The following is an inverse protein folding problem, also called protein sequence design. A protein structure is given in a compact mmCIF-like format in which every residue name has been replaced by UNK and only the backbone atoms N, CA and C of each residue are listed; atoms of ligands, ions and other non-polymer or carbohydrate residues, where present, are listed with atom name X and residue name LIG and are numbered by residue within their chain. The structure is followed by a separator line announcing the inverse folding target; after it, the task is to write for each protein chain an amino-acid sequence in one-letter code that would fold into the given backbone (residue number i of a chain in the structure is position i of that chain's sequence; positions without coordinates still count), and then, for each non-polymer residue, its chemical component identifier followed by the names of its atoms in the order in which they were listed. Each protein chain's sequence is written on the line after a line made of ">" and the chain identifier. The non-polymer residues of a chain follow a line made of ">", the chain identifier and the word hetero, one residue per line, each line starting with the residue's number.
data_IF_944711125077
#
_entry.id   IF_944711125077
#
_cell.length_a   1.000
_cell.length_b   1.000
_cell.length_c   1.000
_cell.angle_alpha   90.00
_cell.angle_beta   90.00
_cell.angle_gamma   90.00
#
_symmetry.space_group_name_H-M   'P 1'
#
loop_
_entity.id
_entity.type
_entity.pdbx_description
1 polymer ?
#
# COMPACT_ATOMS: atom_id res chain seq x y z
N UNK A 1 3.55 -9.70 28.31
CA UNK A 1 2.62 -8.91 27.82
C UNK A 1 1.76 -9.73 26.91
N UNK A 2 0.51 -10.38 26.61
CA UNK A 2 0.29 -10.66 25.19
C UNK A 2 -0.85 -9.65 24.25
N UNK A 3 0.09 -9.28 23.19
CA UNK A 3 -0.91 -8.42 22.63
C UNK A 3 -1.80 -8.98 21.91
N UNK A 4 -2.70 -8.26 22.31
CA UNK A 4 -4.28 -9.12 21.20
C UNK A 4 -3.98 -9.08 19.63
N UNK A 5 -4.52 -9.61 19.20
CA UNK A 5 -4.70 -9.74 17.49
C UNK A 5 -4.70 -8.45 16.98
N UNK A 6 -5.35 -7.70 17.20
CA UNK A 6 -5.48 -6.73 16.46
C UNK A 6 -4.98 -5.44 16.81
N UNK A 7 -4.31 -5.57 18.12
CA UNK A 7 -3.16 -4.48 18.66
C UNK A 7 -1.99 -4.77 17.77
N UNK A 8 -1.80 -6.38 17.49
CA UNK A 8 -0.68 -6.69 16.69
C UNK A 8 -0.41 -6.05 15.95
N UNK A 9 -1.77 -6.37 14.46
CA UNK A 9 -2.14 -5.83 13.43
C UNK A 9 -1.57 -4.70 13.32
N UNK A 10 -1.98 -3.34 13.99
CA UNK A 10 -1.55 -2.33 13.89
C UNK A 10 -0.49 -1.50 14.54
N UNK A 11 0.15 -2.82 15.04
CA UNK A 11 1.79 -2.06 15.76
C UNK A 11 2.89 -2.64 13.78
N UNK A 12 2.03 -3.62 13.10
CA UNK A 12 3.05 -4.12 12.14
C UNK A 12 2.66 -2.64 11.38
N UNK A 13 1.21 -2.29 10.86
CA UNK A 13 0.94 -1.19 10.13
C UNK A 13 1.43 0.24 10.59
N UNK A 14 1.78 0.61 11.79
CA UNK A 14 2.73 1.55 12.34
C UNK A 14 3.74 1.07 11.86
N UNK A 15 4.74 0.31 12.16
CA UNK A 15 5.81 0.30 11.84
C UNK A 15 6.52 0.45 10.30
N UNK A 16 5.51 -0.40 9.19
CA UNK A 16 5.61 0.20 7.94
C UNK A 16 5.17 1.54 7.65
N UNK A 17 4.23 1.97 8.47
CA UNK A 17 3.93 3.19 8.12
C UNK A 17 4.99 4.47 8.37
N UNK A 18 6.06 3.55 9.47
CA UNK A 18 7.42 4.85 9.75
C UNK A 18 8.46 5.02 8.84
N UNK A 19 8.73 3.37 8.37
CA UNK A 19 9.48 3.19 7.18
C UNK A 19 9.36 3.97 5.73
N UNK A 20 8.03 4.50 5.66
CA UNK A 20 7.98 5.69 4.34
C UNK A 20 9.04 6.85 4.89
N UNK A 21 8.82 7.01 6.12
CA UNK A 21 9.84 8.58 6.10
C UNK A 21 11.33 7.94 5.90
N UNK A 22 11.88 7.28 6.15
CA UNK A 22 13.05 6.06 6.04
C UNK A 22 13.51 7.01 4.37
N UNK A 23 14.78 7.42 3.90
CA UNK A 23 15.13 7.76 2.54
C UNK A 23 14.76 6.65 2.00
N UNK A 24 14.26 6.60 1.08
CA UNK A 24 13.84 4.94 -0.01
C UNK A 24 13.85 5.28 -1.73
N UNK A 25 13.73 4.45 -2.33
CA UNK A 25 13.71 4.56 -4.08
C UNK A 25 12.24 5.26 -4.00
N UNK A 26 11.63 6.30 -5.10
CA UNK A 26 10.34 6.80 -6.00
C UNK A 26 9.69 5.53 -5.47
N UNK A 27 8.60 5.46 -5.49
CA UNK A 27 7.35 4.46 -4.93
C UNK A 27 7.76 2.96 -4.33
N UNK A 28 8.85 3.18 -3.59
CA UNK A 28 9.34 1.97 -2.97
C UNK A 28 8.63 2.10 -1.90
N UNK A 29 7.11 2.30 -1.33
CA UNK A 29 6.59 2.52 -0.47
C UNK A 29 5.62 1.19 0.18
N UNK A 30 5.25 0.78 1.96
CA UNK A 30 4.56 -0.49 2.09
C UNK A 30 3.28 0.00 1.78
N UNK A 31 2.73 1.54 1.56
CA UNK A 31 1.49 0.95 1.67
C UNK A 31 0.28 0.58 1.23
N UNK A 32 0.69 -0.37 -0.36
CA UNK A 32 0.33 -1.00 -0.83
C UNK A 32 -0.10 -2.71 0.07
N UNK A 33 1.26 -2.74 0.43
CA UNK A 33 0.52 -3.61 1.60
C UNK A 33 -0.08 -3.75 2.89
N UNK A 34 0.15 -2.30 2.84
CA UNK A 34 -0.37 -2.13 4.14
C UNK A 34 -2.07 -2.25 3.89
N UNK A 35 -2.88 -1.60 2.67
CA UNK A 35 -4.15 -1.53 2.57
C UNK A 35 -4.38 -3.02 1.61
N UNK A 36 -3.61 -4.04 1.51
CA UNK A 36 -4.27 -5.37 1.14
C UNK A 36 -4.10 -6.04 2.57
N UNK A 37 -3.22 -6.03 3.53
CA UNK A 37 -3.06 -6.20 4.94
C UNK A 37 -4.28 -5.89 5.55
N UNK A 38 -4.18 -4.76 5.85
CA UNK A 38 -5.48 -4.45 6.67
C UNK A 38 -6.89 -4.84 6.02
N UNK A 39 -7.12 -4.86 4.73
CA UNK A 39 -8.26 -5.09 4.83
C UNK A 39 -8.41 -6.91 4.58
N UNK A 40 -7.60 -7.68 4.39
CA UNK A 40 -7.55 -9.31 4.76
C UNK A 40 -7.78 -9.59 5.81
N UNK A 41 -7.27 -8.55 6.35
CA UNK A 41 -6.61 -9.57 8.39
C UNK A 41 -8.03 -8.50 9.23
N UNK A 42 -8.40 -7.57 9.14
CA UNK A 42 -9.21 -6.75 10.15
C UNK A 42 -10.44 -7.36 9.86
N UNK A 43 -11.15 -7.49 10.83
CA UNK A 43 -12.65 -7.46 11.25
C UNK A 43 -13.49 -6.90 10.49
N UNK A 44 -12.98 -5.01 11.29
CA UNK A 44 -14.60 -4.23 10.75
C UNK A 44 -13.28 -3.61 9.26
N UNK A 45 -14.14 -3.91 8.23
CA UNK A 45 -13.71 -3.58 6.63
C UNK A 45 -14.07 -2.29 6.46
N UNK A 46 -14.60 -1.56 7.52
CA UNK A 46 -14.50 0.18 7.03
C UNK A 46 -13.33 0.77 7.36
N UNK A 47 -12.80 0.42 9.02
CA UNK A 47 -11.47 0.91 9.58
C UNK A 47 -10.46 0.31 8.36
N UNK A 48 -10.76 -0.97 8.47
CA UNK A 48 -9.67 -2.31 7.04
C UNK A 48 -9.17 -0.69 5.94
N UNK A 49 -10.24 -0.55 5.20
CA UNK A 49 -10.19 0.16 3.93
C UNK A 49 -10.02 1.57 4.35
N UNK A 50 -10.34 2.26 5.13
CA UNK A 50 -9.60 3.77 5.77
C UNK A 50 -8.33 3.68 6.39
N UNK A 51 -7.54 2.61 6.99
CA UNK A 51 -6.23 2.08 7.35
C UNK A 51 -5.03 3.06 6.39
N UNK A 52 -4.97 2.22 4.91
CA UNK A 52 -3.91 2.87 4.05
C UNK A 52 -3.99 4.37 3.99
N UNK A 53 -5.59 5.03 4.16
CA UNK A 53 -5.52 6.36 3.67
C UNK A 53 -4.86 7.43 5.32
N UNK A 54 -5.34 6.91 5.72
CA UNK A 54 -5.19 7.38 7.54
C UNK A 54 -3.61 7.30 7.71
N UNK A 55 -2.74 6.61 6.89
CA UNK A 55 -1.03 5.82 7.21
C UNK A 55 -0.98 7.38 6.34
N UNK A 56 -1.40 7.10 5.13
CA UNK A 56 -1.10 8.24 4.10
C UNK A 56 -0.97 9.80 4.75
N UNK A 57 -2.30 10.27 4.99
CA UNK A 57 -2.21 11.12 5.81
C UNK A 57 -1.72 11.75 6.40
N UNK A 58 -1.18 10.82 7.51
CA UNK A 58 -0.32 10.84 8.83
C UNK A 58 1.33 11.24 8.28
N UNK A 59 1.77 10.19 7.28
CA UNK A 59 3.16 10.29 6.76
C UNK A 59 3.20 11.60 5.48
N UNK A 60 2.31 11.99 5.30
CA UNK A 60 2.19 13.04 4.32
C UNK A 60 2.02 14.39 5.14
N UNK A 61 1.27 14.65 6.65
CA UNK A 61 2.12 15.95 7.66
C UNK A 61 3.93 15.73 7.47
N UNK A 62 4.38 14.85 7.61
CA UNK A 62 6.05 15.15 7.64
C UNK A 62 6.89 14.67 6.39
N UNK A 63 6.06 14.34 5.30
CA UNK A 63 6.54 14.58 3.85
C UNK A 63 6.04 15.98 2.97
N UNK A 64 4.85 16.16 3.20
CA UNK A 64 4.44 17.79 2.82
C UNK A 64 3.08 16.77 1.74
N UNK A 65 1.94 17.98 2.16
CA UNK A 65 1.12 17.13 0.94
C UNK A 65 1.34 18.47 -0.40
N UNK A 66 0.82 17.48 -1.39
CA UNK A 66 1.13 18.06 -3.03
C UNK A 66 -0.43 17.94 -3.43
N UNK A 67 -1.09 18.50 -4.30
CA UNK A 67 -1.96 18.64 -5.47
C UNK A 67 -1.70 16.71 -6.26
N UNK A 68 -0.62 16.37 -5.73
CA UNK A 68 -0.37 14.72 -7.10
C UNK A 68 -1.69 14.24 -5.85
N UNK A 69 -1.34 14.10 -4.16
CA UNK A 69 -1.73 13.22 -3.46
C UNK A 69 -2.94 12.99 -3.07
N UNK A 70 -4.23 13.63 -3.79
CA UNK A 70 -5.35 13.30 -4.30
C UNK A 70 -6.09 11.76 -5.29
N UNK A 71 -5.19 11.81 -6.11
CA UNK A 71 -4.65 10.63 -7.35
C UNK A 71 -3.79 9.36 -5.93
N UNK A 72 -2.91 9.71 -5.76
CA UNK A 72 -2.25 8.71 -4.61
C UNK A 72 -3.20 8.31 -3.66
N UNK A 73 -4.76 9.15 -3.09
CA UNK A 73 -5.35 8.65 -2.35
C UNK A 73 -6.23 8.02 -2.59
N UNK A 74 -6.66 8.40 -3.92
CA UNK A 74 -7.78 7.55 -4.69
C UNK A 74 -7.56 6.48 -5.05
N UNK A 75 -6.31 6.11 -5.20
CA UNK A 75 -5.60 4.94 -5.82
C UNK A 75 -5.25 3.54 -4.57
N UNK A 76 -5.35 4.20 -3.72
CA UNK A 76 -5.04 3.32 -2.38
C UNK A 76 -6.73 3.26 -1.96
N UNK A 77 -8.03 3.99 -1.85
CA UNK A 77 -9.28 3.73 -1.60
C UNK A 77 -9.67 2.00 -3.08
N UNK A 78 -9.18 2.36 -4.20
CA UNK A 78 -9.55 1.33 -5.01
C UNK A 78 -8.49 0.41 -4.38
N UNK A 79 -7.11 0.25 -4.66
CA UNK A 79 -6.39 -1.18 -3.93
C UNK A 79 -7.11 -1.75 -2.91
N UNK A 80 -7.60 -0.95 -1.75
CA UNK A 80 -8.55 -1.54 -0.79
C UNK A 80 -9.92 -1.77 -0.92
N UNK A 81 -10.43 -1.53 -1.98
CA UNK A 81 -11.32 -2.38 -2.95
C UNK A 81 -11.16 -3.47 -3.45
N UNK A 82 -9.94 -3.29 -4.12
CA UNK A 82 -9.92 -4.52 -4.91
C UNK A 82 -9.02 -5.78 -4.08
N UNK A 83 -8.66 -5.41 -2.94
CA UNK A 83 -8.14 -6.15 -1.80
C UNK A 83 -9.15 -6.71 -1.51
N UNK A 84 -10.63 -6.21 -0.64
CA UNK A 84 -11.80 -6.77 -0.45
C UNK A 84 -12.54 -7.35 -0.97
N UNK A 85 -12.29 -7.76 -2.37
CA UNK A 85 -12.96 -8.92 -3.15
C UNK A 85 -11.83 -9.76 -3.15
N UNK A 86 -10.65 -9.84 -3.56
CA UNK A 86 -9.99 -10.78 -3.77
C UNK A 86 -9.23 -11.05 -2.32
N UNK A 87 -9.51 -10.76 -1.34
CA UNK A 87 -9.44 -11.31 0.27
C UNK A 87 -8.36 -12.25 0.29
N UNK A 88 -7.21 -11.91 -0.53
CA UNK A 88 -5.40 -12.59 0.00
C UNK A 88 -4.53 -11.44 -0.76
N UNK A 89 -3.71 -11.83 0.07
CA UNK A 89 -2.13 -11.36 -0.11
C UNK A 89 -1.51 -12.55 -1.03
N UNK A 90 -1.77 -12.21 -2.61
CA UNK A 90 -1.03 -12.99 -3.13
C UNK A 90 -0.28 -12.52 -4.67
N UNK A 91 0.56 -13.04 -5.01
CA UNK A 91 1.29 -12.11 -6.51
C UNK A 91 -0.10 -11.54 -7.25
N UNK A 92 -1.32 -11.97 -8.14
CA UNK A 92 -2.43 -11.31 -8.40
C UNK A 92 -2.55 -10.07 -8.00
N UNK A 93 -2.85 -10.16 -6.12
CA UNK A 93 -3.69 -8.90 -5.49
C UNK A 93 -2.37 -7.80 -6.06
N UNK A 94 -1.02 -8.58 -5.62
CA UNK A 94 0.00 -7.30 -5.23
C UNK A 94 0.34 -6.55 -6.98
N UNK A 95 0.10 -7.39 -8.02
CA UNK A 95 0.46 -6.69 -9.52
C UNK A 95 -0.78 -5.97 -10.07
N UNK A 96 -1.70 -6.58 -9.69
CA UNK A 96 -3.03 -5.62 -9.57
C UNK A 96 -3.37 -4.29 -8.79
N UNK A 97 -2.69 -4.53 -8.12
CA UNK A 97 -2.60 -3.16 -6.87
C UNK A 97 -1.56 -1.95 -7.60
N UNK A 98 -0.06 -2.62 -7.67
CA UNK A 98 0.84 -1.88 -8.62
C UNK A 98 0.32 -1.62 -9.72
N UNK A 99 -0.96 -1.90 -10.52
CA UNK A 99 -0.95 -1.16 -11.65
C UNK A 99 -2.26 -0.44 -11.70
N UNK A 100 -3.24 -0.12 -10.40
CA UNK A 100 -4.15 0.31 -10.30
C UNK A 100 -3.24 1.60 -9.62
N UNK A 101 -2.30 1.51 -9.09
CA UNK A 101 -1.37 2.58 -8.13
C UNK A 101 -0.75 3.51 -9.69
N UNK A 102 0.05 3.09 -10.61
CA UNK A 102 0.70 2.88 -11.63
C UNK A 102 -0.02 3.85 -12.79
N UNK A 103 -1.27 3.69 -12.85
CA UNK A 103 -2.67 4.26 -13.90
C UNK A 103 -2.91 5.33 -13.20
N UNK A 104 -3.38 5.72 -11.81
CA UNK A 104 -4.26 6.33 -10.99
C UNK A 104 -3.36 7.96 -10.77
N UNK A 105 -2.22 7.21 -10.17
CA UNK A 105 -1.06 8.13 -9.89
C UNK A 105 -0.39 9.09 -11.58
N UNK A 106 -0.19 8.10 -12.43
CA UNK A 106 0.34 8.81 -14.09
C UNK A 106 -1.01 9.59 -14.03
N UNK A 107 -1.71 9.49 -14.23
CA UNK A 107 -3.14 10.01 -15.02
C UNK A 107 -3.36 11.19 -14.44
N UNK A 108 -2.94 10.82 -12.70
CA UNK A 108 -2.74 12.63 -12.34
C UNK A 108 -1.65 13.80 -12.20
N UNK A 109 -0.73 13.10 -12.67
CA UNK A 109 0.89 13.69 -13.00
C UNK A 109 0.23 14.05 -14.32
N UNK A 110 -0.31 13.51 -15.52
CA UNK A 110 -0.67 13.95 -16.72
C UNK A 110 -1.07 15.19 -16.58
N UNK A 111 -2.62 15.23 -15.45
CA UNK A 111 -3.37 16.05 -15.83
C UNK A 111 -2.69 17.58 -15.13
N UNK A 112 -1.76 17.05 -13.85
CA UNK A 112 -1.44 18.56 -13.16
C UNK A 112 -0.12 19.06 -14.13
N UNK A 113 0.86 18.36 -14.95
CA UNK A 113 2.22 18.75 -15.62
C UNK A 113 2.37 18.49 -17.00
N UNK A 114 1.49 17.93 -17.80
CA UNK A 114 1.69 17.53 -19.10
C UNK A 114 0.77 18.37 -20.08
N UNK A 115 0.72 18.51 -20.99
CA UNK A 115 -0.15 19.04 -22.54
C UNK A 115 -0.92 18.31 -22.20
N UNK A 116 -2.39 18.30 -22.34
CA UNK A 116 -3.74 17.33 -22.53
C UNK A 116 -3.92 17.21 -23.89
N UNK A 117 -2.94 16.31 -24.52
CA UNK A 117 -2.52 15.96 -26.13
C UNK A 117 -2.59 14.42 -25.88
N UNK A 118 -2.92 13.04 -27.11
CA UNK A 118 -2.06 12.12 -26.95
C UNK A 118 -1.30 12.10 -26.74
N UNK A 119 -0.43 12.85 -27.51
CA UNK A 119 1.54 12.98 -27.10
C UNK A 119 2.21 12.86 -25.74
N UNK A 120 1.03 13.76 -25.34
CA UNK A 120 1.66 14.45 -23.25
C UNK A 120 1.08 13.51 -22.85
N UNK A 121 0.07 12.38 -23.22
CA UNK A 121 -0.45 11.39 -22.57
C UNK A 121 0.75 10.16 -22.26
N UNK A 122 1.19 9.74 -23.79
CA UNK A 122 2.05 8.78 -23.52
C UNK A 122 3.73 8.96 -23.57
N UNK A 123 3.64 10.29 -23.73
CA UNK A 123 5.06 11.14 -22.75
C UNK A 123 5.09 10.43 -21.23
N UNK A 124 4.35 11.17 -20.85
CA UNK A 124 3.67 11.05 -19.36
C UNK A 124 4.08 9.48 -18.95
N UNK A 125 3.28 8.57 -19.18
CA UNK A 125 3.15 7.26 -19.16
C UNK A 125 4.79 6.85 -19.11
N UNK A 126 5.28 6.79 -20.44
CA UNK A 126 6.57 6.41 -20.89
C UNK A 126 7.71 6.32 -20.40
N UNK A 127 7.58 7.95 -19.64
CA UNK A 127 8.33 8.40 -18.49
C UNK A 127 8.27 7.68 -17.37
N UNK A 128 7.23 7.12 -17.25
CA UNK A 128 6.62 7.04 -15.47
C UNK A 128 7.11 4.92 -15.87
N UNK A 129 7.67 4.75 -16.55
CA UNK A 129 7.91 3.27 -16.92
C UNK A 129 9.19 2.65 -15.80
N UNK A 130 9.89 3.58 -15.22
CA UNK A 130 11.23 3.16 -14.60
C UNK A 130 10.93 3.11 -12.88
N UNK A 131 9.61 4.13 -12.74
CA UNK A 131 8.99 4.37 -11.21
C UNK A 131 8.11 2.78 -11.26
N UNK A 132 7.63 2.56 -12.11
CA UNK A 132 6.76 1.28 -11.77
C UNK A 132 7.28 0.02 -11.75
N UNK A 133 8.52 -0.25 -12.21
CA UNK A 133 9.81 -1.36 -11.90
C UNK A 133 9.68 -1.29 -10.17
N UNK A 134 10.34 0.19 -9.42
CA UNK A 134 10.26 0.47 -8.09
C UNK A 134 8.80 -0.11 -6.94
N UNK A 135 7.73 0.41 -8.19
CA UNK A 135 6.57 0.34 -7.76
C UNK A 135 6.37 -1.39 -6.90
N UNK A 136 6.46 -2.17 -8.38
CA UNK A 136 6.14 -3.74 -8.54
C UNK A 136 7.20 -4.27 -7.58
N UNK A 137 8.79 -3.86 -7.36
CA UNK A 137 9.17 -4.56 -6.19
C UNK A 137 9.05 -4.31 -4.86
N UNK A 138 8.55 -3.07 -4.92
CA UNK A 138 8.47 -2.84 -2.60
C UNK A 138 6.73 -3.20 -2.61
N UNK A 139 5.88 -3.07 -3.80
CA UNK A 139 5.23 -3.93 -3.44
C UNK A 139 4.91 -5.24 -3.24
N UNK A 140 5.68 -6.21 -3.60
CA UNK A 140 6.10 -7.52 -3.26
C UNK A 140 6.77 -7.52 -2.16
N UNK A 141 7.69 -7.15 -1.88
CA UNK A 141 8.71 -7.08 -1.14
C UNK A 141 8.01 -6.88 0.19
N UNK A 142 7.27 -5.78 0.31
CA UNK A 142 6.78 -5.44 1.62
C UNK A 142 5.28 -6.59 2.05
N UNK A 143 5.02 -6.45 1.11
CA UNK A 143 2.97 -7.57 1.15
C UNK A 143 3.85 -8.96 1.79
N UNK A 144 4.70 -9.46 1.03
CA UNK A 144 4.82 -10.70 1.18
C UNK A 144 5.69 -11.01 2.34
N UNK A 145 6.30 -9.38 3.09
CA UNK A 145 7.31 -9.36 4.26
C UNK A 145 6.35 -9.68 5.48
N UNK A 146 5.02 -8.26 5.02
CA UNK A 146 4.11 -8.37 6.21
C UNK A 146 3.57 -8.94 6.37
N UNK A 147 2.76 -10.20 5.20
CA UNK A 147 2.52 -11.51 5.76
C UNK A 147 3.15 -12.47 6.11
N UNK A 148 4.22 -12.94 6.35
CA UNK A 148 4.98 -13.74 6.26
C UNK A 148 5.32 -13.49 7.76
N UNK A 149 5.49 -12.68 8.42
CA UNK A 149 6.08 -11.68 9.92
C UNK A 149 4.97 -12.26 10.53
N UNK A 150 3.45 -11.86 10.25
CA UNK A 150 2.09 -12.03 10.68
C UNK A 150 1.86 -13.63 10.75
N UNK A 151 2.42 -14.74 9.87
CA UNK A 151 1.84 -15.77 9.61
C UNK A 151 2.69 -16.90 10.92
N UNK A 152 4.32 -16.64 10.76
CA UNK A 152 5.02 -17.09 11.58
C UNK A 152 5.18 -16.52 12.77
N UNK A 153 4.58 -15.15 13.35
CA UNK A 153 4.13 -15.26 14.73
C UNK A 153 2.85 -15.93 15.42
N UNK A 154 1.95 -16.06 13.83
CA UNK A 154 0.41 -16.58 14.66
C UNK A 154 0.56 -18.03 15.30
N UNK A 155 1.35 -18.71 14.51
CA UNK A 155 1.72 -20.23 14.27
C UNK A 155 2.30 -20.48 16.13
N UNK A 156 3.06 -19.42 16.33
CA UNK A 156 4.00 -19.69 17.34
C UNK A 156 3.56 -18.99 19.08
N UNK A 157 2.64 -18.26 18.61
CA UNK A 157 1.50 -17.78 19.97
C UNK A 157 0.57 -19.20 19.90
N UNK A 158 -0.37 -19.92 18.94
CA UNK A 158 -0.97 -20.70 19.07
C UNK A 158 -0.11 -22.37 19.45
N UNK A 159 1.03 -22.39 19.20
CA UNK A 159 2.10 -23.78 20.30
C UNK A 159 2.13 -23.63 21.35
N UNK A 160 2.26 -22.42 21.84
CA UNK A 160 2.53 -21.95 23.30
C UNK A 160 1.13 -22.23 24.09
N UNK A 161 0.15 -22.64 23.32
CA UNK A 161 -1.21 -22.61 23.91
C UNK A 161 -1.59 -23.83 24.25
N UNK A 162 -1.19 -24.60 23.31
CA UNK A 162 -1.18 -26.05 23.11
C UNK A 162 -0.32 -27.40 23.99
N UNK A 163 0.66 -26.85 24.98
CA UNK A 163 1.27 -27.24 25.81
C UNK A 163 1.02 -26.94 27.29
#
# INVERSE_FOLDING_TARGET
>A
MKLGKTKFIFLLIFIATVSRLIPHPPNFTPITAIALFSITKLDNKFLASLTPLICLYISDLFLGFYTINIFVYMSFALISLLGYYIGKINLSSVILSSLIFFLISNFGVWILGYPKTIDGFLTCYYVAIPFFGFTIMGDLIYSFLIKFIYDSLKVKVMSIHSS
#
